data_IF_428204418425
#
_entry.id   IF_428204418425
#
_cell.length_a   1.000
_cell.length_b   1.000
_cell.length_c   1.000
_cell.angle_alpha   90.00
_cell.angle_beta   90.00
_cell.angle_gamma   90.00
#
_symmetry.space_group_name_H-M   'P 1'
#
loop_
_entity.id
_entity.type
_entity.pdbx_description
1 polymer ?
#
# COMPACT_ATOMS: atom_id res chain seq x y z
N UNK A 1 -47.45 -0.34 -42.33
CA UNK A 1 -46.51 0.73 -42.51
C UNK A 1 -46.10 1.58 -41.19
N UNK A 2 -47.51 1.69 -40.21
CA UNK A 2 -48.04 2.77 -39.04
C UNK A 2 -46.93 2.96 -37.60
N UNK A 3 -45.87 1.28 -37.40
CA UNK A 3 -45.41 1.84 -36.04
C UNK A 3 -43.76 2.32 -35.75
N UNK A 4 -43.30 2.84 -37.11
CA UNK A 4 -42.01 3.49 -36.46
C UNK A 4 -42.13 5.01 -36.81
N UNK A 5 -43.08 5.91 -37.01
CA UNK A 5 -43.57 7.10 -37.07
C UNK A 5 -43.91 7.74 -35.06
N UNK A 6 -44.67 6.56 -34.47
CA UNK A 6 -44.77 6.83 -33.26
C UNK A 6 -44.09 6.56 -32.21
N UNK A 7 -42.65 5.79 -32.44
CA UNK A 7 -41.79 5.48 -31.85
C UNK A 7 -40.95 6.92 -31.44
N UNK A 8 -40.76 7.86 -32.88
CA UNK A 8 -40.28 9.10 -33.26
C UNK A 8 -40.38 10.00 -32.44
N UNK A 9 -42.11 10.28 -32.74
CA UNK A 9 -42.81 11.35 -31.72
C UNK A 9 -42.87 11.08 -30.43
N UNK A 10 -42.61 10.26 -29.79
CA UNK A 10 -42.81 9.90 -28.18
C UNK A 10 -41.36 10.58 -27.55
N UNK A 11 -40.03 10.03 -28.61
CA UNK A 11 -38.86 10.24 -28.03
C UNK A 11 -38.78 12.28 -28.39
N UNK A 12 -39.39 12.63 -28.99
CA UNK A 12 -39.51 14.46 -29.26
C UNK A 12 -39.56 14.86 -28.46
N UNK A 13 -41.15 13.97 -27.74
CA UNK A 13 -42.18 14.85 -26.57
C UNK A 13 -41.64 14.73 -25.04
N UNK A 14 -40.72 13.40 -25.19
CA UNK A 14 -39.98 13.58 -24.03
C UNK A 14 -38.78 14.49 -23.71
N UNK A 15 -37.87 15.02 -24.73
CA UNK A 15 -36.86 15.83 -24.59
C UNK A 15 -37.49 16.96 -24.72
N UNK A 16 -38.84 17.38 -24.71
CA UNK A 16 -39.19 18.82 -24.85
C UNK A 16 -39.65 18.79 -23.47
N UNK A 17 -40.32 17.59 -23.04
CA UNK A 17 -40.44 17.68 -21.55
C UNK A 17 -40.02 18.10 -20.36
N UNK A 18 -38.39 17.33 -20.63
CA UNK A 18 -37.22 17.58 -20.09
C UNK A 18 -36.32 18.78 -20.27
N UNK A 19 -36.21 19.47 -21.22
CA UNK A 19 -35.94 21.11 -21.44
C UNK A 19 -37.00 22.19 -20.52
N UNK A 20 -37.85 21.95 -20.39
CA UNK A 20 -38.81 22.73 -19.58
C UNK A 20 -38.64 22.50 -18.46
N UNK A 21 -38.52 21.56 -17.34
CA UNK A 21 -38.01 21.11 -16.50
C UNK A 21 -36.99 21.56 -15.53
N UNK A 22 -35.84 21.75 -16.63
CA UNK A 22 -34.43 22.36 -16.22
C UNK A 22 -34.35 24.23 -16.38
N UNK A 23 -35.72 24.84 -16.91
CA UNK A 23 -35.88 26.21 -17.03
C UNK A 23 -36.80 26.95 -16.24
N UNK A 24 -37.57 25.96 -15.08
CA UNK A 24 -37.90 26.66 -13.81
C UNK A 24 -37.47 26.52 -12.40
N UNK A 25 -36.57 27.17 -12.05
CA UNK A 25 -36.17 27.11 -10.67
C UNK A 25 -34.87 28.32 -11.13
N UNK A 26 -35.35 29.66 -11.21
CA UNK A 26 -34.18 30.70 -10.54
C UNK A 26 -34.83 32.04 -10.04
N UNK A 27 -35.51 31.59 -8.64
CA UNK A 27 -35.82 32.62 -7.53
C UNK A 27 -34.87 33.38 -7.79
N UNK A 28 -34.88 35.26 -7.82
CA UNK A 28 -33.89 35.45 -7.15
C UNK A 28 -34.45 36.28 -6.31
N UNK A 29 -33.68 36.22 -5.01
CA UNK A 29 -34.29 36.86 -3.62
C UNK A 29 -33.64 37.96 -3.82
N UNK A 30 -34.16 38.90 -3.60
CA UNK A 30 -33.85 40.57 -3.12
C UNK A 30 -33.25 40.78 -1.86
N UNK A 31 -32.51 41.83 -1.90
CA UNK A 31 -31.34 42.02 -0.88
C UNK A 31 -31.84 43.21 0.00
N UNK A 32 -31.81 43.30 1.40
CA UNK A 32 -32.60 44.10 2.04
C UNK A 32 -31.40 45.64 2.33
N UNK A 33 -31.61 46.52 2.40
CA UNK A 33 -31.03 47.91 2.36
C UNK A 33 -29.74 48.09 3.71
N UNK A 34 -28.94 48.42 3.33
CA UNK A 34 -27.66 49.05 3.93
C UNK A 34 -27.68 49.72 5.43
N UNK A 35 -26.48 49.55 6.52
CA UNK A 35 -25.37 50.24 6.93
C UNK A 35 -24.18 49.95 7.00
N UNK A 36 -23.27 51.06 7.46
CA UNK A 36 -22.00 51.48 6.55
C UNK A 36 -20.47 51.02 7.58
N UNK A 37 -19.49 49.85 7.58
CA UNK A 37 -18.83 49.86 7.93
C UNK A 37 -17.60 48.58 6.93
N UNK A 38 -16.32 48.85 6.51
CA UNK A 38 -15.14 48.63 6.53
C UNK A 38 -15.33 47.28 5.28
N UNK A 39 -15.30 47.73 4.21
CA UNK A 39 -15.35 46.67 2.88
C UNK A 39 -14.15 45.56 3.32
N UNK A 40 -14.39 44.17 3.89
CA UNK A 40 -13.17 43.03 3.44
C UNK A 40 -12.22 43.29 1.58
N UNK A 41 -11.20 42.97 2.29
CA UNK A 41 -10.70 42.31 0.60
C UNK A 41 -11.13 41.67 -0.12
N UNK A 42 -11.21 41.72 -1.55
CA UNK A 42 -11.74 41.34 -2.70
C UNK A 42 -11.02 40.04 -2.61
N UNK A 43 -11.68 38.97 -2.21
CA UNK A 43 -11.49 37.59 -2.12
C UNK A 43 -11.97 36.35 -3.55
N UNK A 44 -12.46 37.68 -4.39
CA UNK A 44 -13.00 36.93 -5.35
C UNK A 44 -12.67 37.02 -6.76
N UNK A 45 -11.20 37.86 -7.43
CA UNK A 45 -10.49 37.48 -8.27
C UNK A 45 -9.44 36.60 -8.17
N UNK A 46 -9.23 35.60 -7.23
CA UNK A 46 -8.15 34.76 -6.63
C UNK A 46 -8.93 32.78 -7.24
N UNK A 47 -10.25 33.15 -6.73
CA UNK A 47 -11.05 32.43 -6.95
C UNK A 47 -11.39 32.08 -8.48
N UNK A 48 -11.69 32.97 -9.12
CA UNK A 48 -12.47 33.04 -10.32
C UNK A 48 -10.96 32.54 -11.61
N UNK A 49 -9.93 33.33 -10.89
CA UNK A 49 -8.81 33.35 -11.65
C UNK A 49 -8.02 31.67 -11.29
N UNK A 50 -8.44 30.84 -10.52
CA UNK A 50 -7.82 29.54 -10.37
C UNK A 50 -8.89 28.76 -10.62
N UNK A 51 -10.09 28.85 -11.14
CA UNK A 51 -11.29 28.30 -11.82
C UNK A 51 -11.04 28.48 -13.22
N UNK A 52 -10.48 29.29 -13.70
CA UNK A 52 -10.17 29.62 -15.21
C UNK A 52 -8.92 28.68 -15.73
N UNK A 53 -7.96 28.70 -14.53
CA UNK A 53 -6.61 28.18 -14.95
C UNK A 53 -6.83 26.41 -14.79
N UNK A 54 -8.21 26.01 -13.95
CA UNK A 54 -8.73 24.44 -13.81
C UNK A 54 -9.37 23.96 -15.11
N UNK A 55 -9.66 24.93 -15.40
CA UNK A 55 -10.73 24.71 -16.87
C UNK A 55 -9.93 25.02 -17.60
N UNK A 56 -8.85 25.82 -18.53
CA UNK A 56 -7.90 25.43 -19.17
C UNK A 56 -7.04 24.10 -18.96
N UNK A 57 -7.03 24.20 -17.92
CA UNK A 57 -6.09 22.43 -17.59
C UNK A 57 -6.50 21.18 -17.81
N UNK A 58 -7.66 21.31 -17.73
CA UNK A 58 -8.61 19.87 -17.73
C UNK A 58 -9.19 20.20 -19.56
N UNK A 59 -9.41 21.35 -20.34
CA UNK A 59 -9.30 21.67 -21.84
C UNK A 59 -7.88 20.36 -22.58
N UNK A 60 -6.80 21.12 -22.20
CA UNK A 60 -5.48 20.70 -22.10
C UNK A 60 -5.52 19.35 -21.99
N UNK A 61 -5.50 19.03 -21.00
CA UNK A 61 -5.42 17.24 -20.77
C UNK A 61 -6.87 16.15 -21.42
N UNK A 62 -8.06 16.97 -21.97
CA UNK A 62 -8.87 16.72 -22.80
C UNK A 62 -8.46 16.49 -24.28
N UNK A 63 -7.54 17.46 -24.51
CA UNK A 63 -6.97 17.49 -26.26
C UNK A 63 -6.19 16.53 -26.03
N UNK A 64 -4.78 16.44 -25.20
CA UNK A 64 -4.26 15.49 -25.48
C UNK A 64 -4.34 14.29 -25.52
N UNK A 65 -5.50 13.53 -24.62
CA UNK A 65 -6.30 12.83 -25.06
C UNK A 65 -7.14 12.29 -25.82
N UNK A 66 -7.34 12.99 -26.79
CA UNK A 66 -7.93 13.33 -28.02
C UNK A 66 -6.79 13.02 -29.04
N UNK A 67 -6.13 13.49 -28.76
CA UNK A 67 -4.88 13.71 -29.68
C UNK A 67 -4.31 12.02 -29.95
N UNK A 68 -3.83 11.29 -28.66
CA UNK A 68 -3.47 10.11 -28.20
C UNK A 68 -4.68 9.03 -28.57
N UNK A 69 -5.88 9.19 -28.74
CA UNK A 69 -6.88 8.65 -29.34
C UNK A 69 -7.05 8.56 -30.61
N UNK A 70 -6.06 9.76 -31.93
CA UNK A 70 -6.51 9.63 -33.49
C UNK A 70 -5.06 9.94 -33.84
N UNK A 71 -3.96 9.40 -32.99
CA UNK A 71 -2.66 9.10 -33.49
C UNK A 71 -3.19 7.30 -33.27
N UNK A 72 -3.58 6.54 -34.32
CA UNK A 72 -4.14 4.97 -34.35
C UNK A 72 -3.08 4.26 -34.25
N UNK A 73 -2.53 3.70 -33.96
CA UNK A 73 -1.29 2.64 -34.19
C UNK A 73 -0.05 2.09 -32.93
N UNK A 74 -0.79 1.01 -32.35
CA UNK A 74 0.36 0.44 -31.39
C UNK A 74 1.33 1.10 -30.53
N UNK A 75 1.13 1.68 -29.13
CA UNK A 75 1.54 2.36 -28.64
C UNK A 75 1.49 1.91 -26.95
N UNK A 76 1.25 0.72 -27.14
CA UNK A 76 1.55 0.02 -25.39
C UNK A 76 2.59 -1.17 -25.48
N UNK A 77 3.80 -0.69 -26.38
CA UNK A 77 4.72 -1.26 -25.76
C UNK A 77 5.19 -1.67 -24.28
N UNK A 78 5.46 -3.20 -23.80
CA UNK A 78 5.57 -2.70 -22.14
C UNK A 78 6.45 -1.80 -21.40
N UNK A 79 7.76 -2.02 -22.63
CA UNK A 79 8.75 -0.95 -22.34
C UNK A 79 8.64 0.46 -22.59
N UNK A 80 7.73 0.65 -23.03
CA UNK A 80 7.03 2.24 -23.51
C UNK A 80 6.25 2.71 -22.44
N UNK A 81 5.77 1.51 -21.28
CA UNK A 81 4.56 1.49 -20.10
C UNK A 81 5.94 1.64 -19.30
N UNK A 82 6.14 0.87 -19.35
CA UNK A 82 8.21 1.05 -17.86
C UNK A 82 8.57 2.50 -17.64
N UNK A 83 8.29 2.50 -19.17
CA UNK A 83 9.65 3.83 -19.31
C UNK A 83 9.08 5.38 -19.23
N UNK A 84 7.32 5.24 -19.34
CA UNK A 84 7.02 6.45 -19.01
C UNK A 84 6.50 6.68 -17.14
N UNK A 85 5.81 5.24 -16.51
CA UNK A 85 5.78 5.03 -15.34
C UNK A 85 7.10 5.57 -14.62
N UNK A 86 8.52 5.01 -14.66
CA UNK A 86 9.58 5.88 -14.52
C UNK A 86 10.10 6.90 -14.49
N UNK A 87 9.99 7.59 -15.66
CA UNK A 87 9.47 9.12 -15.94
C UNK A 87 8.61 10.08 -15.05
N UNK A 88 7.20 9.46 -14.99
CA UNK A 88 6.58 10.09 -13.90
C UNK A 88 6.71 9.87 -12.59
N UNK A 89 7.33 8.63 -12.25
CA UNK A 89 8.01 8.49 -10.68
C UNK A 89 9.51 9.48 -10.49
N UNK A 90 10.26 9.54 -11.34
CA UNK A 90 11.27 10.20 -11.28
C UNK A 90 10.70 11.87 -11.30
N UNK A 91 9.53 12.43 -11.96
CA UNK A 91 8.75 13.30 -11.95
C UNK A 91 8.51 13.55 -10.74
N UNK A 92 7.54 12.99 -10.19
CA UNK A 92 7.26 12.94 -8.83
C UNK A 92 7.90 13.16 -7.38
N UNK A 93 8.88 12.64 -7.47
CA UNK A 93 10.29 12.69 -6.93
C UNK A 93 11.02 14.24 -6.97
N UNK A 94 11.52 14.53 -8.11
CA UNK A 94 11.72 15.71 -8.25
C UNK A 94 10.85 16.87 -8.04
N UNK A 95 9.47 16.91 -8.36
CA UNK A 95 8.57 17.68 -7.64
C UNK A 95 8.22 17.82 -6.24
N UNK A 96 8.42 16.46 -5.50
CA UNK A 96 8.51 16.39 -4.17
C UNK A 96 9.53 17.29 -3.26
N UNK A 97 10.26 17.08 -3.90
CA UNK A 97 11.68 17.71 -3.80
C UNK A 97 11.92 19.17 -3.85
N UNK A 98 11.61 19.89 -4.84
CA UNK A 98 10.90 21.67 -5.49
C UNK A 98 9.84 21.73 -4.36
N UNK A 99 8.63 20.74 -4.20
CA UNK A 99 7.44 21.21 -3.30
C UNK A 99 8.37 21.48 -1.78
N UNK A 100 9.53 20.70 -1.11
CA UNK A 100 9.84 20.73 -0.02
C UNK A 100 10.56 21.64 0.22
N UNK A 101 11.44 22.20 -1.15
CA UNK A 101 12.39 22.96 -0.51
C UNK A 101 11.85 24.65 -0.97
N UNK A 102 10.68 24.64 -1.81
CA UNK A 102 9.92 25.72 -1.83
C UNK A 102 8.54 25.73 -1.35
N UNK A 103 8.35 24.74 0.12
CA UNK A 103 7.24 25.29 1.61
C UNK A 103 8.02 25.85 2.15
N UNK A 104 6.92 27.13 2.04
CA UNK A 104 7.33 28.17 3.22
C UNK A 104 7.50 27.54 4.55
N UNK A 105 8.14 28.08 5.69
CA UNK A 105 8.28 26.98 7.14
C UNK A 105 7.01 26.68 7.55
N UNK A 106 5.46 27.26 7.88
CA UNK A 106 4.86 26.20 8.11
C UNK A 106 4.31 25.35 6.90
N UNK A 107 4.52 25.15 5.72
CA UNK A 107 4.50 24.35 4.46
C UNK A 107 5.57 22.92 4.91
N UNK A 108 6.67 23.48 5.16
CA UNK A 108 7.86 22.09 5.64
C UNK A 108 7.51 21.73 6.97
N UNK A 109 7.06 22.34 8.00
CA UNK A 109 6.05 21.67 8.87
C UNK A 109 4.84 20.88 8.72
N UNK A 110 4.20 21.63 7.62
CA UNK A 110 2.77 20.27 7.37
C UNK A 110 3.71 19.06 6.71
N UNK A 111 4.57 19.23 5.89
CA UNK A 111 4.79 17.89 5.45
C UNK A 111 5.86 17.06 5.95
N UNK A 112 6.59 17.50 7.23
CA UNK A 112 7.69 17.21 7.66
C UNK A 112 6.38 16.49 8.94
N UNK A 113 5.04 17.27 9.43
CA UNK A 113 4.55 17.03 10.40
C UNK A 113 3.26 15.89 9.54
N UNK A 114 3.57 15.16 8.81
CA UNK A 114 2.72 13.89 8.87
C UNK A 114 3.44 12.93 9.81
N UNK A 115 2.59 13.54 11.40
CA UNK A 115 2.29 12.51 12.44
C UNK A 115 2.63 11.59 12.50
N UNK A 116 2.06 10.82 11.80
CA UNK A 116 1.93 9.16 10.88
C UNK A 116 3.57 8.77 10.61
N UNK A 117 3.76 9.52 9.57
CA UNK A 117 5.43 9.29 9.43
C UNK A 117 6.08 9.50 10.39
N UNK A 118 6.32 10.57 11.41
CA UNK A 118 7.24 10.86 12.47
C UNK A 118 6.58 9.69 13.49
N UNK A 119 5.81 9.26 13.77
CA UNK A 119 5.24 8.52 14.94
C UNK A 119 5.60 6.60 14.01
N UNK A 120 5.79 6.74 12.63
CA UNK A 120 6.13 5.46 12.21
C UNK A 120 7.58 5.02 12.62
N UNK A 121 7.66 6.34 12.13
CA UNK A 121 9.82 6.67 12.51
C UNK A 121 10.58 6.31 14.24
N UNK A 122 9.71 6.78 14.44
CA UNK A 122 9.57 6.43 16.06
C UNK A 122 9.83 5.39 16.75
N UNK A 123 8.36 5.06 15.71
CA UNK A 123 8.06 2.93 16.60
C UNK A 123 9.44 2.08 16.05
N UNK A 124 9.87 2.69 14.56
CA UNK A 124 10.76 1.72 14.23
C UNK A 124 11.82 1.79 14.29
N UNK A 125 12.18 3.14 14.90
CA UNK A 125 13.71 2.74 15.21
C UNK A 125 13.59 2.36 16.76
N UNK A 126 12.83 2.05 17.51
CA UNK A 126 12.92 1.60 19.01
C UNK A 126 12.81 -0.22 18.70
N UNK A 127 12.08 -0.40 17.56
CA UNK A 127 12.07 -2.22 16.81
C UNK A 127 13.64 -2.31 16.58
N UNK A 128 14.15 -1.16 15.58
CA UNK A 128 15.42 -1.76 15.17
C UNK A 128 16.76 -1.38 16.17
N UNK A 129 16.53 -1.21 17.68
CA UNK A 129 17.57 -0.76 18.43
C UNK A 129 17.40 -2.08 19.28
N UNK A 130 16.30 -2.51 19.70
CA UNK A 130 15.59 -3.22 20.36
C UNK A 130 15.87 -5.17 19.91
N UNK A 131 16.08 -5.01 18.60
CA UNK A 131 15.57 -6.45 17.79
C UNK A 131 17.30 -7.17 17.73
N UNK A 132 17.78 -8.18 17.26
CA UNK A 132 18.80 -8.90 16.93
C UNK A 132 18.66 -9.45 15.88
N UNK A 133 17.58 -9.67 15.07
CA UNK A 133 16.76 -10.35 13.94
C UNK A 133 16.15 -9.31 13.79
N UNK A 134 15.60 -8.51 12.02
CA UNK A 134 15.04 -8.15 11.64
C UNK A 134 14.32 -9.07 10.68
N UNK A 135 12.78 -9.09 10.33
CA UNK A 135 12.23 -9.96 9.52
C UNK A 135 11.34 -9.00 9.28
N UNK A 136 11.53 -8.93 7.75
CA UNK A 136 11.13 -7.53 6.33
C UNK A 136 10.38 -8.38 5.90
N UNK A 137 8.94 -8.10 5.96
CA UNK A 137 7.70 -8.55 5.63
C UNK A 137 7.58 -7.56 4.29
N UNK A 138 7.72 -8.99 3.27
CA UNK A 138 7.07 -7.89 1.66
C UNK A 138 5.61 -8.82 1.40
N UNK A 139 5.35 -8.14 0.27
CA UNK A 139 4.25 -8.45 -0.71
C UNK A 139 4.75 -8.98 -1.89
N UNK A 140 4.28 -11.04 -2.09
CA UNK A 140 4.79 -11.25 -2.91
C UNK A 140 4.65 -10.81 -4.78
N UNK A 141 3.20 -10.23 -4.62
CA UNK A 141 2.83 -9.58 -6.22
C UNK A 141 4.09 -8.63 -6.47
N UNK A 142 4.22 -7.86 -5.49
CA UNK A 142 5.67 -6.77 -5.71
C UNK A 142 7.02 -6.21 -4.68
N UNK A 143 7.41 -7.77 -4.45
CA UNK A 143 8.01 -7.81 -2.99
C UNK A 143 9.55 -6.55 -3.56
N UNK A 144 10.32 -5.71 -4.93
CA UNK A 144 10.78 -4.80 -5.25
C UNK A 144 10.06 -3.15 -4.78
N UNK A 145 8.75 -3.12 -4.69
CA UNK A 145 8.25 -1.85 -4.15
C UNK A 145 7.81 -2.14 -3.00
N UNK A 146 7.60 -2.87 -2.14
CA UNK A 146 7.76 -3.12 -0.51
C UNK A 146 8.95 -2.92 0.21
N UNK A 147 9.95 -3.02 -0.83
CA UNK A 147 11.47 -3.26 0.09
C UNK A 147 12.25 -1.68 0.00
N UNK A 148 12.37 -2.07 1.11
CA UNK A 148 13.34 -0.12 1.40
C UNK A 148 15.19 -0.56 1.96
N UNK A 149 15.47 -0.48 0.74
CA UNK A 149 17.50 -0.49 0.51
C UNK A 149 17.61 0.16 1.66
N UNK A 150 17.67 1.48 1.80
CA UNK A 150 18.14 2.45 2.37
C UNK A 150 17.66 2.03 4.18
N UNK A 151 16.52 1.35 4.46
CA UNK A 151 16.77 0.92 5.71
C UNK A 151 17.63 -0.38 6.16
N UNK A 152 17.86 -1.49 4.94
CA UNK A 152 18.05 -2.91 5.03
C UNK A 152 19.95 -2.13 5.45
N UNK A 153 20.31 -1.47 4.52
CA UNK A 153 21.81 -0.29 4.73
C UNK A 153 21.96 -0.41 6.35
N UNK A 154 20.90 0.73 6.50
CA UNK A 154 21.07 1.25 8.29
C UNK A 154 21.10 0.29 9.35
N UNK A 155 20.52 -0.89 8.89
CA UNK A 155 20.42 -1.90 9.71
C UNK A 155 21.21 -3.15 9.90
N UNK A 156 22.13 -3.02 8.60
CA UNK A 156 23.42 -3.71 8.13
C UNK A 156 24.49 -3.24 9.28
N UNK A 157 24.32 -1.69 8.85
CA UNK A 157 25.10 -0.79 9.40
C UNK A 157 25.39 -1.07 10.93
N UNK A 158 24.41 -1.61 11.45
CA UNK A 158 24.19 -1.64 12.79
C UNK A 158 24.56 -3.02 13.77
N UNK A 159 24.90 -3.98 12.50
CA UNK A 159 25.46 -5.30 12.65
C UNK A 159 23.98 -6.29 12.81
N UNK A 160 22.71 -5.30 12.72
CA UNK A 160 21.64 -6.33 12.93
C UNK A 160 21.03 -7.66 11.49
N UNK A 161 20.48 -9.05 11.52
CA UNK A 161 20.52 -9.76 10.77
C UNK A 161 18.81 -9.66 10.37
N UNK A 162 19.23 -9.46 8.56
CA UNK A 162 17.93 -9.18 8.13
C UNK A 162 17.56 -10.31 7.41
N UNK A 163 15.99 -10.56 7.27
CA UNK A 163 15.59 -11.89 7.27
C UNK A 163 14.75 -11.22 6.18
N UNK A 164 14.18 -11.98 4.98
CA UNK A 164 12.99 -11.49 3.98
C UNK A 164 11.93 -12.12 4.10
N UNK A 165 10.59 -12.31 4.23
CA UNK A 165 9.26 -13.15 4.60
C UNK A 165 8.44 -12.66 3.50
N UNK A 166 8.66 -13.34 2.10
CA UNK A 166 7.73 -13.34 0.97
C UNK A 166 6.39 -13.28 1.20
N UNK A 167 5.61 -12.57 1.54
CA UNK A 167 3.99 -12.80 2.48
C UNK A 167 2.76 -13.01 1.32
N UNK A 168 1.95 -13.58 1.66
CA UNK A 168 0.57 -13.65 0.99
C UNK A 168 1.12 -14.34 -0.85
N UNK A 169 2.11 -15.44 -0.83
CA UNK A 169 2.67 -16.47 -2.10
C UNK A 169 1.14 -17.15 -2.76
N UNK A 170 0.42 -17.31 -1.91
CA UNK A 170 -1.27 -18.16 -2.46
C UNK A 170 -1.87 -17.14 -3.38
N UNK A 171 -1.17 -15.88 -3.53
CA UNK A 171 -1.92 -14.61 -4.48
C UNK A 171 -1.11 -14.60 -5.82
N UNK A 172 0.35 -15.04 -5.94
CA UNK A 172 1.39 -15.21 -6.98
C UNK A 172 1.26 -16.94 -7.80
N UNK A 173 1.29 -17.14 -8.83
CA UNK A 173 1.62 -18.21 -9.43
C UNK A 173 2.86 -18.55 -9.35
N UNK A 174 2.99 -20.26 -9.18
CA UNK A 174 4.34 -20.67 -8.73
C UNK A 174 5.45 -20.16 -9.38
N UNK A 175 5.08 -20.51 -10.97
CA UNK A 175 6.36 -19.95 -12.21
C UNK A 175 6.70 -18.54 -11.23
N UNK A 176 6.04 -17.72 -11.23
CA UNK A 176 6.53 -16.23 -11.11
C UNK A 176 7.31 -16.16 -9.27
N UNK A 177 6.68 -17.12 -8.55
CA UNK A 177 7.22 -17.09 -7.46
C UNK A 177 8.74 -17.64 -6.99
N UNK A 178 9.46 -18.56 -7.45
CA UNK A 178 10.55 -19.08 -7.74
C UNK A 178 11.51 -18.14 -8.59
N UNK A 179 11.53 -17.45 -9.45
CA UNK A 179 12.10 -16.00 -9.42
C UNK A 179 12.52 -15.48 -8.97
N UNK A 180 11.04 -14.65 -8.01
CA UNK A 180 11.20 -13.80 -6.99
C UNK A 180 11.88 -14.49 -5.81
N UNK A 181 11.96 -15.65 -5.10
CA UNK A 181 12.69 -15.91 -4.11
C UNK A 181 14.04 -16.22 -4.75
N UNK A 182 14.55 -16.59 -5.56
CA UNK A 182 15.36 -16.60 -6.24
C UNK A 182 16.55 -15.45 -6.13
N UNK A 183 15.55 -14.26 -6.77
CA UNK A 183 16.32 -12.96 -6.88
C UNK A 183 17.07 -12.46 -5.60
N UNK A 184 15.67 -12.49 -4.67
CA UNK A 184 15.48 -11.74 -2.94
C UNK A 184 16.97 -12.32 -2.11
N UNK A 185 17.00 -13.83 -2.39
CA UNK A 185 17.82 -14.90 -1.68
C UNK A 185 20.08 -14.29 -2.05
N UNK A 186 19.41 -13.83 -3.51
CA UNK A 186 20.73 -13.13 -3.56
C UNK A 186 21.54 -11.95 -2.98
N UNK A 187 20.16 -11.02 -2.03
CA UNK A 187 21.05 -10.18 -1.01
C UNK A 187 20.44 -10.23 0.36
N UNK A 188 19.73 -11.42 0.55
CA UNK A 188 19.11 -11.84 2.31
C UNK A 188 18.73 -13.23 1.99
N UNK A 189 18.80 -14.05 3.22
CA UNK A 189 17.61 -15.13 3.48
C UNK A 189 16.49 -14.85 3.22
N UNK A 190 15.80 -15.44 2.16
CA UNK A 190 14.32 -15.53 2.11
C UNK A 190 13.74 -16.43 2.06
N UNK A 191 11.90 -16.48 2.73
CA UNK A 191 11.55 -17.27 2.98
C UNK A 191 9.57 -16.94 2.76
N UNK A 192 9.65 -18.07 1.72
CA UNK A 192 7.88 -18.34 1.35
C UNK A 192 7.31 -18.37 2.14
N UNK A 193 6.13 -17.11 2.52
CA UNK A 193 5.01 -17.08 3.89
C UNK A 193 3.22 -17.21 3.32
N UNK A 194 2.58 -17.65 3.50
CA UNK A 194 2.04 -17.82 3.66
C UNK A 194 0.41 -17.78 5.36
N UNK A 195 0.25 -16.47 5.46
CA UNK A 195 -0.29 -16.14 6.80
C UNK A 195 -1.69 -16.88 6.66
N UNK A 196 -1.36 -17.97 8.30
CA UNK A 196 -3.17 -18.44 8.07
C UNK A 196 -3.20 -18.85 9.40
N UNK A 197 -4.18 -17.90 10.38
CA UNK A 197 -4.36 -18.17 12.08
C UNK A 197 -5.29 -19.10 11.89
N UNK A 198 -4.51 -20.59 11.94
CA UNK A 198 -5.31 -21.71 11.98
C UNK A 198 -5.59 -21.85 13.69
N UNK A 199 -6.78 -21.75 14.57
CA UNK A 199 -6.84 -22.28 16.08
C UNK A 199 -6.26 -23.63 16.03
N UNK A 200 -5.61 -24.52 17.17
CA UNK A 200 -5.35 -25.06 17.86
C UNK A 200 -5.80 -26.84 18.24
N UNK A 201 -7.12 -26.28 17.54
CA UNK A 201 -8.01 -26.96 17.50
C UNK A 201 -8.30 -27.95 16.12
N UNK A 202 -7.01 -28.01 16.01
CA UNK A 202 -6.99 -28.95 14.80
C UNK A 202 -6.23 -30.02 15.01
N UNK A 203 -6.49 -30.43 15.94
CA UNK A 203 -5.79 -31.51 16.74
C UNK A 203 -5.76 -32.94 15.57
N UNK A 204 -5.00 -33.57 15.10
CA UNK A 204 -4.80 -34.51 14.07
C UNK A 204 -6.26 -35.26 13.35
N UNK A 205 -5.50 -35.24 12.14
CA UNK A 205 -6.57 -35.52 11.11
C UNK A 205 -5.84 -35.69 9.98
N UNK A 206 -5.31 -37.19 9.72
CA UNK A 206 -4.39 -37.72 8.74
C UNK A 206 -3.63 -37.45 7.94
N UNK A 207 -2.17 -37.11 8.62
CA UNK A 207 -0.75 -37.20 7.79
C UNK A 207 -1.06 -38.13 7.08
N UNK A 208 -1.92 -38.57 6.02
CA UNK A 208 -0.98 -39.89 4.98
C UNK A 208 0.22 -38.88 4.01
N UNK A 209 0.81 -39.57 4.63
CA UNK A 209 2.32 -39.36 3.99
C UNK A 209 1.98 -39.94 2.68
N UNK A 210 2.27 -38.79 1.41
CA UNK A 210 2.52 -39.71 -0.08
C UNK A 210 1.13 -38.31 -1.54
N UNK A 211 0.51 -37.24 -1.00
CA UNK A 211 -0.12 -36.91 -1.84
C UNK A 211 0.91 -35.79 -2.72
N UNK A 212 1.14 -35.49 -3.90
CA UNK A 212 1.69 -34.57 -4.63
C UNK A 212 1.96 -33.24 -4.28
N UNK A 213 3.07 -32.79 -3.26
CA UNK A 213 2.78 -31.72 -2.56
C UNK A 213 2.98 -30.32 -2.58
N UNK A 214 2.66 -29.58 -4.00
CA UNK A 214 3.14 -28.50 -4.48
C UNK A 214 2.04 -27.73 -4.52
N UNK A 215 0.21 -27.97 -5.01
CA UNK A 215 -0.51 -27.62 -5.72
C UNK A 215 -1.48 -27.65 -4.62
N UNK A 216 -1.43 -28.56 -3.36
CA UNK A 216 -2.93 -28.37 -2.65
C UNK A 216 -2.18 -28.26 -1.47
N UNK A 217 -1.02 -27.60 -1.56
CA UNK A 217 -0.58 -26.77 0.18
C UNK A 217 -0.58 -25.09 -0.21
N UNK A 218 -0.92 -25.01 -1.02
CA UNK A 218 -0.93 -23.55 -1.95
C UNK A 218 -2.64 -22.64 -1.34
N UNK A 219 -3.39 -23.83 -1.86
CA UNK A 219 -4.93 -23.70 -1.39
C UNK A 219 -5.37 -23.93 -0.35
N UNK A 220 -5.04 -24.75 0.44
CA UNK A 220 -5.63 -25.05 1.73
C UNK A 220 -5.24 -23.78 2.41
N UNK A 221 -6.42 -23.87 3.82
CA UNK A 221 -6.90 -23.10 4.72
C UNK A 221 -5.06 -22.81 5.92
N UNK A 222 -4.14 -23.94 5.46
CA UNK A 222 -2.65 -23.64 6.56
C UNK A 222 -1.95 -22.60 6.24
N UNK A 223 -1.55 -22.19 7.35
CA UNK A 223 -0.03 -21.28 6.99
C UNK A 223 0.87 -22.57 6.54
N UNK A 224 2.13 -21.61 5.41
CA UNK A 224 3.06 -22.14 4.89
C UNK A 224 4.18 -21.06 5.32
N UNK A 225 5.43 -21.93 5.07
CA UNK A 225 6.86 -21.36 5.72
C UNK A 225 6.96 -21.49 7.36
N UNK A 226 6.03 -21.48 8.34
CA UNK A 226 5.95 -21.04 9.81
C UNK A 226 7.02 -21.76 10.21
N UNK A 227 7.35 -22.79 9.87
CA UNK A 227 8.10 -23.76 10.20
C UNK A 227 9.27 -24.03 9.49
N UNK A 228 9.58 -23.33 8.75
CA UNK A 228 11.35 -23.00 8.44
C UNK A 228 11.40 -21.80 8.98
N UNK A 229 10.78 -20.66 8.99
CA UNK A 229 10.95 -19.50 9.37
C UNK A 229 11.38 -19.24 10.97
N UNK A 230 10.27 -20.70 11.76
CA UNK A 230 10.90 -20.78 12.94
C UNK A 230 12.68 -21.30 13.39
N UNK A 231 13.09 -22.93 12.50
CA UNK A 231 13.92 -23.39 12.25
C UNK A 231 14.91 -22.56 11.77
N UNK A 232 15.08 -21.13 10.75
CA UNK A 232 15.83 -20.19 11.12
C UNK A 232 16.34 -19.36 12.27
N UNK A 233 15.23 -18.73 13.18
CA UNK A 233 15.07 -18.37 14.24
C UNK A 233 15.90 -18.97 15.08
N UNK A 234 15.69 -20.13 15.45
CA UNK A 234 16.26 -21.35 16.19
C UNK A 234 17.71 -21.61 16.08
N UNK A 235 17.88 -21.58 15.04
CA UNK A 235 19.36 -21.51 14.29
C UNK A 235 20.38 -20.11 14.75
N UNK A 236 19.76 -19.03 14.56
CA UNK A 236 20.24 -17.84 14.91
C UNK A 236 20.21 -17.77 16.46
N UNK A 237 19.47 -17.82 17.05
CA UNK A 237 19.24 -18.31 18.90
C UNK A 237 20.51 -19.05 18.84
N UNK A 238 20.96 -20.18 18.48
CA UNK A 238 21.97 -21.03 19.07
C UNK A 238 23.37 -20.56 18.75
N UNK A 239 23.48 -19.00 17.15
CA UNK A 239 24.29 -18.25 17.01
C UNK A 239 24.70 -17.71 18.18
N UNK A 240 24.05 -16.90 18.49
CA UNK A 240 24.50 -16.03 19.96
C UNK A 240 24.60 -16.60 21.00
N UNK A 241 26.08 -16.78 21.43
CA UNK A 241 26.33 -17.35 21.99
C UNK A 241 26.16 -16.66 23.61
N UNK A 242 25.92 -16.22 24.23
CA UNK A 242 25.31 -15.43 25.47
C UNK A 242 24.29 -14.92 25.68
N UNK A 243 23.41 -14.47 24.89
CA UNK A 243 21.79 -14.49 25.30
C UNK A 243 20.92 -15.50 25.37
N UNK A 244 19.75 -15.72 26.20
CA UNK A 244 18.67 -16.59 26.62
C UNK A 244 17.77 -16.41 25.96
N UNK A 245 17.51 -15.48 25.32
CA UNK A 245 16.32 -15.32 24.47
C UNK A 245 17.19 -14.15 22.97
N UNK A 246 16.45 -14.16 22.35
CA UNK A 246 16.50 -13.39 20.80
C UNK A 246 15.93 -12.34 20.58
N UNK A 247 15.29 -11.08 20.49
CA UNK A 247 14.32 -10.35 19.93
C UNK A 247 14.18 -10.43 18.58
N UNK A 248 13.34 -10.28 17.73
CA UNK A 248 12.65 -10.70 16.78
C UNK A 248 12.11 -9.17 16.09
N UNK A 249 12.86 -8.61 15.67
CA UNK A 249 11.69 -7.13 15.01
C UNK A 249 11.24 -7.62 13.85
N UNK A 250 9.90 -6.76 13.87
CA UNK A 250 8.87 -7.49 12.52
C UNK A 250 8.47 -5.94 11.84
N UNK A 251 9.40 -5.98 10.05
CA UNK A 251 9.28 -4.51 9.98
C UNK A 251 8.28 -4.98 8.38
N UNK A 252 8.21 -3.65 7.26
CA UNK A 252 7.64 -3.95 6.68
C UNK A 252 6.32 -3.00 5.85
N UNK A 253 5.70 -2.71 4.68
CA UNK A 253 4.82 -1.55 4.24
C UNK A 253 3.72 -1.93 5.03
N UNK A 254 2.88 -1.07 5.02
CA UNK A 254 1.34 -0.95 6.02
C UNK A 254 0.87 -2.22 4.90
N UNK A 255 -0.25 -3.15 5.38
CA UNK A 255 -1.05 -4.08 4.67
C UNK A 255 -0.24 -5.31 3.86
N UNK A 256 1.52 -5.53 4.11
CA UNK A 256 1.87 -6.26 3.76
C UNK A 256 1.44 -8.10 4.36
N UNK A 257 0.74 -7.50 5.38
CA UNK A 257 0.25 -8.59 6.79
C UNK A 257 1.29 -8.91 7.57
N UNK A 258 1.92 -8.09 8.21
CA UNK A 258 2.65 -8.52 9.48
C UNK A 258 2.22 -9.01 10.72
N UNK A 259 1.04 -8.25 10.98
CA UNK A 259 0.33 -8.91 12.06
C UNK A 259 -0.21 -10.58 11.56
N UNK A 260 -0.37 -10.48 10.42
CA UNK A 260 -0.78 -12.18 10.33
C UNK A 260 0.04 -12.79 10.25
N UNK A 261 1.50 -12.54 9.67
CA UNK A 261 2.49 -13.42 9.95
C UNK A 261 2.67 -13.81 11.52
N UNK A 262 2.70 -12.84 12.48
CA UNK A 262 2.77 -13.05 13.69
C UNK A 262 1.64 -13.90 14.58
N UNK A 263 0.19 -13.95 14.36
CA UNK A 263 -0.20 -14.90 14.79
C UNK A 263 -0.17 -16.32 14.38
N UNK A 264 0.34 -16.10 12.82
CA UNK A 264 0.71 -17.26 12.41
C UNK A 264 1.40 -18.24 12.75
N UNK A 265 2.97 -17.40 13.26
CA UNK A 265 4.06 -17.64 13.86
C UNK A 265 3.56 -18.18 15.24
N UNK A 266 2.45 -17.53 15.75
CA UNK A 266 1.95 -17.53 17.55
C UNK A 266 1.24 -18.75 17.43
N UNK A 267 0.52 -19.38 16.58
CA UNK A 267 -0.36 -20.23 16.43
C UNK A 267 -1.58 -19.78 17.09
N UNK A 268 -1.82 -18.61 17.14
CA UNK A 268 -3.31 -17.87 18.22
C UNK A 268 -3.18 -16.07 17.54
N UNK A 269 -4.55 -15.51 18.32
CA UNK A 269 -4.68 -14.08 17.34
C UNK A 269 -4.13 -13.13 18.90
N UNK A 270 -2.47 -13.04 18.41
CA UNK A 270 -1.83 -12.15 19.32
C UNK A 270 -1.78 -10.88 19.24
N UNK A 271 -1.87 -10.52 18.15
CA UNK A 271 -1.63 -9.32 17.25
C UNK A 271 -2.53 -8.67 16.55
N UNK A 272 -3.63 -7.53 16.42
CA UNK A 272 -4.44 -7.83 16.45
C UNK A 272 -4.43 -6.86 14.67
N UNK A 273 -5.17 -7.72 14.01
CA UNK A 273 -5.70 -7.29 11.97
C UNK A 273 -6.62 -6.83 11.77
N UNK A 274 -6.31 -5.99 10.97
CA UNK A 274 -7.27 -5.09 10.02
C UNK A 274 -6.45 -4.74 8.58
N UNK A 275 -7.76 -4.71 7.32
CA UNK A 275 -7.54 -3.80 6.28
C UNK A 275 -6.96 -2.50 6.18
N UNK A 276 -7.02 -2.22 7.31
CA UNK A 276 -7.05 -0.27 7.22
C UNK A 276 -5.44 -0.66 7.63
N UNK A 277 -4.91 0.41 6.96
CA UNK A 277 -3.38 0.80 7.07
C UNK A 277 -3.29 2.08 8.62
N UNK A 278 -1.88 1.24 9.40
CA UNK A 278 -1.92 2.25 10.35
C UNK A 278 -2.57 1.61 11.27
N UNK A 279 -3.58 0.07 11.59
CA UNK A 279 -3.86 -0.42 12.86
C UNK A 279 -3.13 -0.70 13.66
N UNK A 280 -1.98 -0.72 13.48
CA UNK A 280 -0.66 -0.97 14.51
C UNK A 280 0.03 0.28 14.47
N UNK A 281 -0.44 0.72 15.45
CA UNK A 281 0.20 2.16 15.91
C UNK A 281 1.90 2.26 17.41
N UNK A 282 1.96 1.22 17.85
CA UNK A 282 2.59 1.25 18.51
C UNK A 282 3.01 -0.45 18.70
N UNK A 283 4.72 -0.30 19.13
CA UNK A 283 5.36 -1.59 19.27
C UNK A 283 4.97 -2.63 20.51
N UNK A 284 5.10 -3.90 20.12
CA UNK A 284 4.08 -4.53 21.60
C UNK A 284 5.16 -5.65 20.89
N UNK A 285 5.38 -6.53 22.31
CA UNK A 285 6.16 -7.82 22.80
C UNK A 285 5.43 -8.88 22.65
N UNK A 286 5.38 -9.72 21.59
CA UNK A 286 4.74 -11.29 21.65
C UNK A 286 6.14 -12.07 22.05
N UNK A 287 6.03 -12.87 22.65
CA UNK A 287 6.64 -14.17 22.98
C UNK A 287 6.29 -15.51 22.48
N UNK A 288 7.25 -15.82 21.62
CA UNK A 288 6.54 -17.41 20.52
C UNK A 288 6.86 -18.23 21.33
N UNK A 289 7.78 -17.93 22.42
CA UNK A 289 9.04 -19.43 22.48
C UNK A 289 9.65 -18.44 23.74
N UNK A 290 10.09 -19.69 24.94
CA UNK A 290 10.90 -18.90 25.87
C UNK A 290 12.47 -17.97 25.36
N UNK A 291 13.09 -18.34 24.49
CA UNK A 291 13.65 -18.38 23.22
C UNK A 291 14.03 -17.32 22.66
N UNK A 292 12.49 -16.81 22.28
CA UNK A 292 12.47 -16.51 21.16
C UNK A 292 11.07 -14.95 21.37
N UNK A 293 11.23 -13.97 21.64
CA UNK A 293 10.31 -12.66 21.48
C UNK A 293 10.40 -11.81 20.23
N UNK A 294 9.16 -11.20 19.28
CA UNK A 294 8.74 -10.97 18.56
C UNK A 294 7.78 -9.43 19.37
N UNK A 295 8.80 -8.80 18.17
CA UNK A 295 8.47 -6.93 18.71
C UNK A 295 8.27 -6.13 17.06
#
# INVERSE_FOLDING_TARGET
VNNNRDKQSRRLEAKAKRRQKVAGHTQLKTAPVAAPGIAPPKISASKALARKNLQLKQKELRQGIVQNKRAGGNGLSLEGLIGKAKEESQKYEASEVERIANADEFGKEMILNDHSKKQYMKELKKVVERADVILEVLDARDPMGCRTMDMEDLMRSKGKKVVLVLNKIDLVPSEILQPWLSHLRTFYPTIAFKASTQDKNISSSGINKGEKAQGKLMTGSRAVGTEALMQLLKNYCRSSNIKTAITVGVIGYPNVGKSSVINSLKRSKAASVSSIAGHTKVVQEIHLDNKIKLI
#
